data_IF_281701161051
#
_entry.id   IF_281701161051
#
_cell.length_a   1.000
_cell.length_b   1.000
_cell.length_c   1.000
_cell.angle_alpha   90.00
_cell.angle_beta   90.00
_cell.angle_gamma   90.00
#
_symmetry.space_group_name_H-M   'P 1'
#
loop_
_entity.id
_entity.type
_entity.pdbx_description
1 polymer ?
#
# COMPACT_ATOMS: atom_id res chain seq x y z
N UNK A 1 -8.39 3.25 6.05
CA UNK A 1 -8.22 2.86 5.20
C UNK A 1 -7.61 1.64 5.08
N UNK A 2 -8.12 0.63 6.47
CA UNK A 2 -7.99 -0.60 6.54
C UNK A 2 -8.29 -1.98 5.16
N UNK A 3 -8.79 -1.32 4.08
CA UNK A 3 -8.80 -2.06 3.28
C UNK A 3 -8.11 -2.16 1.93
N UNK A 4 -7.20 -1.17 1.82
CA UNK A 4 -5.89 -1.50 0.88
C UNK A 4 -5.25 -2.31 1.03
N UNK A 5 -5.09 -2.78 2.20
CA UNK A 5 -3.88 -3.52 2.87
C UNK A 5 -4.56 -4.82 2.23
N UNK A 6 -5.49 -5.31 2.02
CA UNK A 6 -5.82 -6.82 2.11
C UNK A 6 -6.59 -7.05 0.88
N UNK A 7 -6.68 -5.51 -0.29
CA UNK A 7 -7.51 -5.88 -1.54
C UNK A 7 -7.28 -5.16 -2.68
N UNK A 8 -6.98 -5.10 -3.80
CA UNK A 8 -6.85 -4.24 -4.85
C UNK A 8 -7.85 -2.95 -4.66
N UNK A 9 -8.15 -2.18 -5.07
CA UNK A 9 -9.22 -0.66 -5.22
C UNK A 9 -10.43 -1.00 -6.20
N UNK A 10 -9.33 -1.49 -7.45
CA UNK A 10 -9.08 -1.65 -8.75
C UNK A 10 -10.43 -2.91 -9.11
N UNK A 11 -9.30 -4.43 -8.55
CA UNK A 11 -10.24 -5.79 -9.13
C UNK A 11 -10.81 -6.49 -8.06
N UNK A 12 -10.49 -6.18 -6.80
CA UNK A 12 -10.63 -6.45 -5.84
C UNK A 12 -9.82 -8.11 -5.17
N UNK A 13 -8.95 -7.91 -5.83
CA UNK A 13 -7.77 -9.01 -5.69
C UNK A 13 -7.15 -8.95 -4.44
N UNK A 14 -6.67 -10.20 -3.51
CA UNK A 14 -6.40 -10.35 -2.31
C UNK A 14 -4.51 -9.27 -2.72
N UNK A 15 -4.21 -9.00 -1.11
CA UNK A 15 -2.37 -8.58 -1.18
C UNK A 15 -1.98 -9.73 -0.65
N UNK A 16 -1.02 -10.11 -1.63
CA UNK A 16 -0.03 -11.29 -1.56
C UNK A 16 1.30 -10.92 -0.76
N UNK A 17 1.73 -9.73 -0.84
CA UNK A 17 2.72 -9.16 -0.26
C UNK A 17 2.65 -7.85 0.63
N UNK A 18 3.04 -7.70 1.41
CA UNK A 18 3.16 -6.73 2.29
C UNK A 18 4.09 -6.08 3.13
N UNK A 19 5.11 -5.19 2.09
CA UNK A 19 6.71 -4.65 2.55
C UNK A 19 6.10 -3.76 3.59
N UNK A 20 6.91 -3.34 4.47
CA UNK A 20 6.78 -2.16 6.05
C UNK A 20 7.72 -1.76 5.90
N UNK A 21 8.44 -0.94 5.50
CA UNK A 21 9.97 0.01 5.71
C UNK A 21 9.91 1.31 6.51
N UNK A 22 10.38 0.91 7.71
CA UNK A 22 10.44 2.70 9.06
C UNK A 22 12.13 3.59 8.53
N UNK A 23 11.64 4.14 7.76
CA UNK A 23 12.78 5.09 7.26
C UNK A 23 13.31 5.98 8.23
N UNK A 24 12.33 6.27 8.82
CA UNK A 24 12.67 7.26 10.29
C UNK A 24 11.57 7.00 11.30
N UNK A 25 12.03 7.45 12.32
CA UNK A 25 11.31 6.87 13.70
C UNK A 25 9.69 7.56 13.32
N UNK A 26 9.68 8.33 12.32
CA UNK A 26 8.49 9.70 12.13
C UNK A 26 7.95 9.00 10.84
N UNK A 27 8.44 7.95 9.87
CA UNK A 27 7.90 8.01 8.60
C UNK A 27 8.15 6.61 8.16
N UNK A 28 7.01 5.91 7.77
CA UNK A 28 6.89 4.80 7.08
C UNK A 28 6.66 4.72 5.94
N UNK A 29 7.27 3.66 5.14
CA UNK A 29 6.42 3.55 4.07
C UNK A 29 6.08 2.47 3.82
N UNK A 30 4.87 1.95 3.13
CA UNK A 30 4.27 0.25 3.48
C UNK A 30 4.14 0.39 1.73
N UNK A 31 3.96 -0.82 1.29
CA UNK A 31 4.55 -1.58 -0.01
C UNK A 31 3.36 -2.80 0.01
N UNK A 32 2.18 -2.55 -0.82
CA UNK A 32 1.67 -3.97 -0.79
C UNK A 32 1.18 -4.57 -1.68
N UNK A 33 1.55 -5.32 -2.42
CA UNK A 33 1.92 -5.95 -3.97
C UNK A 33 0.34 -7.32 -3.87
N UNK A 34 -0.64 -7.26 -5.01
CA UNK A 34 -1.95 -7.64 -4.80
C UNK A 34 -1.74 -8.73 -6.01
N UNK A 35 -2.37 -9.95 -5.81
CA UNK A 35 -2.40 -11.09 -7.12
C UNK A 35 -2.76 -10.89 -8.55
N UNK A 36 -3.27 -9.88 -8.95
CA UNK A 36 -3.38 -9.12 -10.55
C UNK A 36 -2.39 -8.41 -10.55
N UNK A 37 -1.36 -8.25 -10.25
CA UNK A 37 0.00 -7.80 -9.84
C UNK A 37 0.33 -6.17 -9.50
N UNK A 38 -0.84 -5.58 -9.38
CA UNK A 38 -1.10 -4.36 -8.80
C UNK A 38 -0.04 -3.92 -7.52
N UNK A 39 0.39 -2.81 -7.32
CA UNK A 39 0.70 -2.61 -6.20
C UNK A 39 0.49 -0.94 -5.74
N UNK A 40 0.50 -1.22 -3.97
CA UNK A 40 0.32 0.07 -3.60
C UNK A 40 1.81 0.29 -2.41
N UNK A 41 1.73 1.53 -3.15
CA UNK A 41 2.68 2.54 -2.30
C UNK A 41 2.45 3.45 -1.42
N UNK A 42 2.25 3.25 -0.09
CA UNK A 42 1.33 4.54 0.79
C UNK A 42 2.75 4.88 1.91
N UNK A 43 2.98 5.83 1.64
CA UNK A 43 3.92 6.84 3.06
C UNK A 43 2.94 7.63 3.98
N UNK A 44 3.40 6.81 5.53
CA UNK A 44 2.46 7.43 6.31
C UNK A 44 3.56 7.99 7.49
N UNK A 45 3.01 9.13 7.81
CA UNK A 45 3.98 9.61 8.91
C UNK A 45 3.08 9.15 10.25
N UNK A 46 3.96 9.48 11.66
CA UNK A 46 3.64 8.36 12.74
C UNK A 46 2.45 9.11 13.69
N UNK A 47 1.86 10.68 12.59
CA UNK A 47 0.61 11.16 13.59
C UNK A 47 -0.39 10.55 12.30
N UNK A 48 -0.48 9.71 11.69
CA UNK A 48 -1.48 9.09 10.73
C UNK A 48 -1.73 10.02 9.61
N UNK A 49 -0.78 10.94 8.94
CA UNK A 49 -0.87 11.89 8.03
C UNK A 49 -0.22 10.82 6.82
N UNK A 50 -0.85 10.15 5.90
CA UNK A 50 -0.62 10.13 4.64
C UNK A 50 0.11 11.09 3.59
N UNK A 51 1.44 10.72 3.60
CA UNK A 51 2.30 11.70 2.60
C UNK A 51 1.59 11.61 1.03
N UNK A 52 2.17 10.05 0.55
CA UNK A 52 2.05 10.20 -0.72
C UNK A 52 1.35 8.67 -0.74
N UNK A 53 0.37 8.38 -1.57
CA UNK A 53 -0.23 7.22 -1.61
C UNK A 53 -0.23 6.75 -3.22
N UNK A 54 0.10 5.70 -3.79
CA UNK A 54 0.24 5.68 -5.45
C UNK A 54 -0.17 4.03 -5.01
N UNK A 55 -1.47 4.13 -6.38
CA UNK A 55 -1.86 2.62 -6.53
C UNK A 55 -1.55 2.42 -7.91
N UNK A 56 -1.17 1.56 -8.40
CA UNK A 56 -0.56 1.30 -9.88
C UNK A 56 -0.54 -0.33 -10.53
N UNK A 57 -0.30 -0.70 -11.36
CA UNK A 57 -0.30 -2.17 -11.70
C UNK A 57 -1.32 -2.73 -12.07
N UNK A 58 -2.51 -2.30 -11.78
CA UNK A 58 -3.76 -3.23 -12.03
C UNK A 58 -4.17 -3.51 -13.62
N UNK A 59 -4.31 -4.67 -13.66
CA UNK A 59 -4.19 -4.58 -15.60
C UNK A 59 -5.51 -5.50 -15.07
N UNK A 60 -6.86 -4.61 -15.52
CA UNK A 60 -7.85 -4.99 -15.82
C UNK A 60 -8.55 -5.28 -17.26
#
# INVERSE_FOLDING_TARGET
>A
MKYLRRKCIDCGSEAVEMLVDEIKPNFRMEVVKYACGAEFRGSFSTRSNMGKAEHSGCMN
#
